data_IF_571052564568
#
_entry.id   IF_571052564568
#
_cell.length_a   1.000
_cell.length_b   1.000
_cell.length_c   1.000
_cell.angle_alpha   90.00
_cell.angle_beta   90.00
_cell.angle_gamma   90.00
#
_symmetry.space_group_name_H-M   'P 1'
#
loop_
_entity.id
_entity.type
_entity.pdbx_description
1 polymer ?
#
# COMPACT_ATOMS: atom_id res chain seq x y z
N UNK A 1 46.84 8.03 -12.04
CA UNK A 1 47.22 8.26 -10.80
C UNK A 1 45.67 8.53 -10.06
N UNK A 2 45.30 6.90 -8.85
CA UNK A 2 44.37 7.36 -8.64
C UNK A 2 44.53 8.10 -7.17
N UNK A 3 43.63 9.17 -7.30
CA UNK A 3 43.61 9.81 -6.04
C UNK A 3 42.45 9.15 -5.00
N UNK A 4 42.99 8.41 -4.14
CA UNK A 4 42.49 7.88 -3.00
C UNK A 4 42.01 9.11 -2.33
N UNK A 5 41.01 9.03 -2.37
CA UNK A 5 39.72 9.87 -1.18
C UNK A 5 40.22 9.47 -0.32
N UNK A 6 40.55 10.60 1.10
CA UNK A 6 41.01 9.90 1.97
C UNK A 6 39.47 9.41 3.07
N UNK A 7 39.95 8.03 3.48
CA UNK A 7 38.98 7.50 4.26
C UNK A 7 38.50 8.54 5.75
N UNK A 8 37.06 8.43 5.23
CA UNK A 8 36.37 8.97 6.53
C UNK A 8 36.59 8.83 7.66
N UNK A 9 37.13 9.88 8.24
CA UNK A 9 37.89 10.12 9.79
C UNK A 9 36.74 10.73 10.52
N UNK A 10 36.29 10.37 12.15
CA UNK A 10 35.62 10.80 13.51
C UNK A 10 36.96 11.42 14.26
N UNK A 11 36.35 12.41 14.63
CA UNK A 11 37.05 12.90 15.99
C UNK A 11 36.19 12.54 16.83
N UNK A 12 36.76 11.92 18.12
CA UNK A 12 36.21 11.78 19.63
C UNK A 12 36.67 12.98 20.25
N UNK A 13 35.84 13.65 21.14
CA UNK A 13 35.78 15.15 21.52
C UNK A 13 35.39 14.44 23.01
N UNK A 14 35.92 15.97 24.39
CA UNK A 14 35.57 15.83 25.56
C UNK A 14 35.19 17.46 25.38
N UNK A 15 34.08 17.90 26.50
CA UNK A 15 33.59 18.79 26.73
C UNK A 15 33.92 18.43 28.11
N UNK A 16 34.50 19.80 29.06
CA UNK A 16 34.27 19.87 30.52
C UNK A 16 33.67 21.07 30.99
N UNK A 17 33.06 21.08 31.69
CA UNK A 17 32.28 21.84 32.54
C UNK A 17 33.30 22.70 33.53
N UNK A 18 33.97 23.67 33.13
CA UNK A 18 35.05 24.69 33.84
C UNK A 18 34.69 25.05 35.08
N UNK A 19 33.19 25.42 35.33
CA UNK A 19 33.38 25.63 37.03
C UNK A 19 33.14 24.13 37.94
N UNK A 20 33.33 23.34 37.59
CA UNK A 20 33.14 22.12 38.75
C UNK A 20 34.38 21.15 36.97
N UNK A 21 35.40 20.59 36.96
CA UNK A 21 36.42 20.45 36.11
C UNK A 21 35.73 18.18 36.07
N UNK A 22 35.40 18.72 37.06
CA UNK A 22 34.99 16.74 37.32
C UNK A 22 33.93 16.45 36.24
N UNK A 23 32.71 17.43 36.26
CA UNK A 23 31.77 16.61 35.20
C UNK A 23 32.11 17.08 33.65
N UNK A 24 32.31 15.81 32.92
CA UNK A 24 32.46 16.11 31.51
C UNK A 24 31.31 15.38 30.98
N UNK A 25 31.57 15.61 29.26
CA UNK A 25 30.55 14.61 27.74
C UNK A 25 31.37 14.32 27.11
N UNK A 26 31.38 13.53 27.01
CA UNK A 26 31.62 12.72 25.25
C UNK A 26 31.23 12.32 24.49
N UNK A 27 31.75 12.71 23.49
CA UNK A 27 31.17 12.33 21.92
C UNK A 27 32.08 12.21 20.67
N UNK A 28 31.34 11.26 19.58
CA UNK A 28 32.33 11.63 18.06
C UNK A 28 31.23 12.43 17.13
N UNK A 29 31.95 12.66 16.28
CA UNK A 29 31.27 13.66 14.97
C UNK A 29 32.49 13.23 13.69
N UNK A 30 31.82 13.44 12.65
CA UNK A 30 32.32 12.98 11.50
C UNK A 30 32.93 14.74 10.96
N UNK A 31 31.76 15.60 11.16
CA UNK A 31 32.04 16.74 10.40
C UNK A 31 32.64 18.21 11.12
N UNK A 32 33.64 17.57 11.94
CA UNK A 32 34.64 18.33 13.10
C UNK A 32 33.76 18.43 14.08
N UNK A 33 34.49 18.66 14.90
CA UNK A 33 34.41 19.55 16.56
C UNK A 33 33.49 20.99 16.60
N UNK A 34 34.12 21.99 16.29
CA UNK A 34 33.54 23.02 15.99
C UNK A 34 32.14 23.18 15.29
N UNK A 35 31.72 21.87 14.65
CA UNK A 35 30.48 22.49 14.10
C UNK A 35 29.38 21.70 14.37
N UNK A 36 29.65 20.39 15.70
CA UNK A 36 29.27 19.26 16.61
C UNK A 36 28.97 20.16 17.70
N UNK A 37 29.94 20.77 18.68
CA UNK A 37 29.34 22.29 18.78
C UNK A 37 28.70 23.18 18.79
N UNK A 38 28.45 23.80 17.53
CA UNK A 38 27.48 24.89 17.74
C UNK A 38 26.51 24.13 17.31
N UNK A 39 26.44 22.42 16.95
CA UNK A 39 25.12 22.28 16.78
C UNK A 39 24.39 22.38 18.62
N UNK A 40 25.33 22.11 19.21
CA UNK A 40 24.82 21.85 20.70
C UNK A 40 24.80 22.84 21.26
N UNK A 41 25.16 24.12 20.76
CA UNK A 41 24.68 25.48 21.62
C UNK A 41 23.41 25.93 20.89
N UNK A 42 23.07 25.34 19.67
CA UNK A 42 21.51 25.53 18.63
C UNK A 42 20.33 25.11 19.51
N UNK A 43 20.74 23.62 19.64
CA UNK A 43 19.93 22.43 20.45
C UNK A 43 19.55 23.21 21.89
N UNK A 44 20.35 23.98 22.66
CA UNK A 44 20.29 24.42 23.85
C UNK A 44 19.31 25.92 24.17
N UNK A 45 19.60 26.67 22.43
CA UNK A 45 18.76 27.37 22.17
C UNK A 45 16.71 26.90 21.68
N UNK A 46 16.24 25.78 21.54
CA UNK A 46 15.36 25.29 20.95
C UNK A 46 14.25 25.41 22.19
N UNK A 47 13.33 26.03 21.93
CA UNK A 47 11.92 26.88 22.73
C UNK A 47 11.45 25.45 23.64
N UNK A 48 11.69 25.20 24.86
CA UNK A 48 11.01 24.94 25.37
C UNK A 48 11.72 23.85 26.64
N UNK A 49 13.34 23.87 26.30
CA UNK A 49 14.32 23.23 27.25
C UNK A 49 14.43 21.47 27.39
N UNK A 50 13.20 21.18 26.67
CA UNK A 50 13.42 19.58 25.93
C UNK A 50 13.85 18.81 25.27
N UNK A 51 15.21 19.44 25.13
CA UNK A 51 16.71 18.65 24.59
C UNK A 51 16.54 17.24 25.45
N UNK A 52 16.85 16.12 24.55
CA UNK A 52 16.71 14.82 25.57
C UNK A 52 18.14 14.57 25.90
N UNK A 53 18.96 15.53 25.55
CA UNK A 53 20.59 15.40 25.96
C UNK A 53 20.56 16.50 27.04
N UNK A 54 21.38 16.06 27.69
CA UNK A 54 21.44 16.25 29.24
C UNK A 54 22.54 17.48 29.22
N UNK A 55 23.78 17.39 28.11
CA UNK A 55 24.86 18.86 27.67
C UNK A 55 24.01 19.89 27.29
N UNK A 56 23.31 19.67 26.39
CA UNK A 56 22.15 21.14 25.47
C UNK A 56 21.28 21.52 26.94
N UNK A 57 21.03 21.04 27.54
CA UNK A 57 20.20 21.54 28.72
C UNK A 57 21.60 22.22 29.89
N UNK A 58 22.65 21.88 30.32
CA UNK A 58 23.62 21.94 31.13
C UNK A 58 24.24 23.56 30.14
N UNK A 59 24.25 23.53 29.10
CA UNK A 59 24.31 24.44 28.30
C UNK A 59 23.39 25.60 28.35
N UNK A 60 22.24 25.35 28.39
CA UNK A 60 21.01 26.47 28.74
C UNK A 60 21.05 26.87 29.94
N UNK A 61 21.69 26.32 30.90
CA UNK A 61 21.59 26.83 32.45
C UNK A 61 22.62 27.77 32.65
N UNK A 62 23.60 27.01 32.02
CA UNK A 62 25.23 27.93 32.24
C UNK A 62 25.97 28.89 31.29
N UNK A 63 25.80 28.76 30.08
CA UNK A 63 26.05 29.25 29.02
C UNK A 63 26.98 28.73 28.41
N UNK A 64 26.97 29.13 27.29
CA UNK A 64 28.36 27.87 26.55
C UNK A 64 29.62 28.45 26.83
N UNK A 65 30.33 29.82 27.66
CA UNK A 65 31.22 30.05 28.00
C UNK A 65 31.80 29.45 28.69
N UNK A 66 31.12 28.56 29.68
CA UNK A 66 31.26 27.65 30.70
C UNK A 66 31.80 26.43 30.53
N UNK A 67 32.23 25.94 29.21
CA UNK A 67 32.38 24.81 29.21
C UNK A 67 33.63 25.00 27.73
N UNK A 68 34.59 24.24 28.30
CA UNK A 68 36.11 23.70 27.54
C UNK A 68 36.13 22.56 26.67
N UNK A 69 36.44 22.52 25.20
CA UNK A 69 36.21 21.64 24.97
C UNK A 69 37.46 20.79 24.00
N UNK A 70 38.20 19.42 24.21
CA UNK A 70 39.26 19.04 23.68
C UNK A 70 39.25 18.23 22.73
N UNK A 71 39.59 17.77 21.79
CA UNK A 71 39.81 16.70 21.11
C UNK A 71 40.53 14.97 21.89
N UNK A 72 39.85 14.16 21.76
CA UNK A 72 40.98 13.08 22.41
C UNK A 72 41.40 12.10 21.30
N UNK A 73 40.68 11.88 20.33
CA UNK A 73 41.19 10.71 19.43
C UNK A 73 40.54 11.09 18.08
N UNK A 74 41.37 10.95 16.84
CA UNK A 74 40.69 11.17 15.71
C UNK A 74 40.68 9.20 15.25
N UNK A 75 39.78 8.73 14.79
CA UNK A 75 39.59 7.36 14.19
C UNK A 75 38.76 6.73 13.45
N UNK A 76 38.76 5.90 12.51
CA UNK A 76 38.10 5.57 11.27
C UNK A 76 36.52 5.89 11.93
N UNK A 77 35.73 6.09 10.83
CA UNK A 77 34.06 6.17 11.34
C UNK A 77 33.62 5.16 11.60
N UNK A 78 34.71 3.81 11.18
CA UNK A 78 34.17 2.45 11.78
C UNK A 78 34.09 2.19 12.90
N UNK A 79 34.82 2.66 13.94
CA UNK A 79 35.51 2.08 15.01
C UNK A 79 35.10 3.73 16.27
N UNK A 80 34.60 4.54 15.08
CA UNK A 80 33.76 5.85 16.13
C UNK A 80 33.50 5.32 16.98
N UNK A 81 32.08 4.20 17.02
CA UNK A 81 31.33 3.51 18.30
C UNK A 81 32.15 2.99 18.79
N UNK A 82 32.71 2.33 19.20
CA UNK A 82 34.06 1.77 20.33
C UNK A 82 34.95 2.59 20.44
N UNK A 83 35.24 3.28 20.09
CA UNK A 83 36.04 4.45 20.29
C UNK A 83 35.58 5.39 21.62
N UNK A 84 33.94 5.54 21.03
CA UNK A 84 33.62 6.27 22.17
C UNK A 84 32.70 5.91 23.94
N UNK A 85 32.70 4.49 23.31
CA UNK A 85 32.09 4.20 24.66
C UNK A 85 33.59 3.26 25.22
N UNK A 86 34.95 3.03 24.69
CA UNK A 86 35.95 3.00 25.49
C UNK A 86 36.62 4.46 26.66
N UNK A 87 36.31 5.65 25.48
CA UNK A 87 36.50 6.70 26.70
C UNK A 87 35.41 7.19 27.65
N UNK A 88 33.95 6.38 27.41
CA UNK A 88 33.27 6.77 28.20
C UNK A 88 33.13 5.96 29.36
N UNK A 89 34.09 4.83 29.21
CA UNK A 89 34.12 3.60 30.37
C UNK A 89 35.23 4.56 31.09
N UNK A 90 36.56 4.67 30.25
CA UNK A 90 37.65 5.47 31.58
C UNK A 90 37.41 6.31 32.08
N UNK A 91 36.48 7.26 31.75
CA UNK A 91 36.23 8.30 32.48
C UNK A 91 35.67 8.17 33.78
N UNK A 92 34.16 6.87 33.67
CA UNK A 92 33.46 6.67 34.86
C UNK A 92 34.30 5.53 35.44
N UNK A 93 35.37 5.35 35.46
CA UNK A 93 36.30 4.32 35.92
C UNK A 93 37.55 5.30 37.07
N UNK A 94 37.39 6.39 36.06
CA UNK A 94 38.43 7.22 36.95
C UNK A 94 37.78 8.18 37.57
N UNK A 95 36.79 8.01 37.72
CA UNK A 95 35.64 8.99 39.38
C UNK A 95 34.87 9.65 38.75
N UNK A 96 34.69 10.70 36.84
CA UNK A 96 34.00 11.73 36.42
C UNK A 96 32.60 11.56 36.50
N UNK A 97 32.00 12.38 36.68
CA UNK A 97 30.51 12.37 36.33
C UNK A 97 30.06 12.94 35.20
N UNK A 98 29.70 12.00 34.19
CA UNK A 98 29.17 12.22 32.74
C UNK A 98 28.33 12.58 32.70
N UNK A 99 27.77 13.75 31.66
CA UNK A 99 26.68 14.02 31.32
C UNK A 99 26.07 13.18 29.89
N UNK A 100 27.12 12.43 29.79
CA UNK A 100 26.28 10.91 28.53
C UNK A 100 25.70 10.18 29.64
N UNK A 101 24.06 9.59 28.92
CA UNK A 101 23.00 9.26 29.82
C UNK A 101 23.77 7.74 29.33
N UNK A 102 24.00 7.19 28.88
CA UNK A 102 24.21 5.80 28.82
C UNK A 102 25.64 5.36 28.21
N UNK A 103 26.31 4.37 28.67
CA UNK A 103 28.05 3.94 28.09
C UNK A 103 28.35 3.62 26.76
N UNK A 104 27.20 4.61 25.14
CA UNK A 104 27.82 4.60 24.51
C UNK A 104 27.28 3.60 23.44
N UNK A 105 27.37 3.91 22.42
CA UNK A 105 27.02 2.55 21.37
C UNK A 105 25.59 2.93 20.99
N UNK A 106 24.78 3.86 21.25
CA UNK A 106 23.28 3.86 21.26
C UNK A 106 23.36 4.83 19.59
N UNK A 107 23.47 4.11 18.56
CA UNK A 107 23.24 4.99 17.44
C UNK A 107 21.72 4.95 17.52
N UNK A 108 21.13 6.18 17.87
CA UNK A 108 19.42 5.94 17.68
C UNK A 108 18.89 4.37 18.16
N UNK A 109 17.56 4.98 17.30
CA UNK A 109 16.42 3.40 17.63
C UNK A 109 16.49 2.26 16.95
N UNK A 110 17.66 2.21 16.01
CA UNK A 110 18.14 1.07 15.54
C UNK A 110 19.09 0.10 15.98
N UNK A 111 19.63 0.46 17.18
CA UNK A 111 20.74 -0.13 18.22
C UNK A 111 20.09 -1.02 19.57
N UNK A 112 18.94 -0.74 19.79
CA UNK A 112 18.31 -1.28 21.07
C UNK A 112 17.35 -2.83 20.60
N UNK A 113 17.98 -3.85 20.07
CA UNK A 113 17.35 -4.92 20.22
C UNK A 113 17.24 -5.59 21.55
N UNK A 114 15.87 -5.50 21.68
CA UNK A 114 14.96 -6.65 23.08
C UNK A 114 15.43 -8.01 23.07
N UNK A 115 16.21 -8.42 24.25
CA UNK A 115 16.37 -9.76 24.24
C UNK A 115 15.37 -10.49 24.14
N UNK A 116 15.64 -11.48 23.97
CA UNK A 116 14.75 -12.91 23.47
C UNK A 116 13.74 -12.81 24.23
N UNK A 117 14.45 -13.00 25.45
CA UNK A 117 13.17 -13.22 27.07
C UNK A 117 12.25 -12.11 27.25
N UNK A 118 12.80 -10.83 26.63
CA UNK A 118 11.70 -9.73 26.50
C UNK A 118 10.43 -9.62 25.48
N UNK A 119 11.16 -9.98 24.58
CA UNK A 119 10.00 -10.13 23.45
C UNK A 119 8.99 -11.46 23.59
N UNK A 120 9.32 -12.21 24.07
CA UNK A 120 8.72 -13.55 24.75
C UNK A 120 7.47 -12.97 25.76
N UNK A 121 8.06 -11.90 26.78
CA UNK A 121 7.27 -11.59 27.80
C UNK A 121 6.20 -10.67 26.94
N UNK A 122 6.76 -9.79 26.20
CA UNK A 122 5.99 -8.92 25.27
C UNK A 122 4.39 -9.64 24.49
N UNK A 123 5.27 -10.96 24.08
CA UNK A 123 4.35 -11.31 23.09
C UNK A 123 3.43 -11.88 23.65
N UNK A 124 3.61 -12.93 25.06
CA UNK A 124 2.43 -13.43 25.72
C UNK A 124 1.66 -12.60 26.47
N UNK A 125 2.19 -11.48 27.47
CA UNK A 125 1.31 -10.55 27.59
C UNK A 125 0.53 -9.75 26.69
N UNK A 126 0.15 -9.91 25.28
CA UNK A 126 -0.66 -9.48 24.60
C UNK A 126 -1.25 -10.63 23.60
N UNK A 127 -0.86 -11.76 24.11
CA UNK A 127 -1.74 -12.49 23.12
C UNK A 127 -2.85 -12.89 24.13
N UNK A 128 -4.33 -12.71 22.71
CA UNK A 128 -5.30 -12.21 23.50
C UNK A 128 -6.28 -11.28 23.77
N UNK A 129 -5.63 -10.55 23.69
CA UNK A 129 -5.66 -8.92 23.97
C UNK A 129 -6.60 -8.75 22.63
N UNK A 130 -8.09 -7.91 22.92
CA UNK A 130 -8.93 -7.60 21.86
C UNK A 130 -8.66 -6.31 21.67
N UNK A 131 -8.93 -5.69 20.52
CA UNK A 131 -8.83 -3.92 20.80
C UNK A 131 -9.85 -3.85 20.80
N UNK A 132 -10.04 -2.70 21.73
CA UNK A 132 -10.98 -2.02 22.63
C UNK A 132 -12.42 -1.70 21.25
N UNK A 133 -13.52 -1.77 21.05
CA UNK A 133 -14.55 -1.41 19.97
C UNK A 133 -14.46 0.00 19.60
N UNK A 134 -13.89 1.22 20.66
CA UNK A 134 -13.90 2.21 20.02
C UNK A 134 -12.57 2.37 19.08
N UNK A 135 -11.90 2.16 20.01
CA UNK A 135 -10.50 1.78 19.40
C UNK A 135 -10.39 1.56 17.71
N UNK A 136 -11.10 0.08 17.15
CA UNK A 136 -10.96 -0.62 16.76
C UNK A 136 -11.95 0.19 15.75
N UNK A 137 -13.10 1.22 15.77
CA UNK A 137 -13.76 1.73 14.77
C UNK A 137 -12.88 2.99 14.36
N UNK A 138 -12.16 3.12 15.22
CA UNK A 138 -10.96 4.90 15.35
C UNK A 138 -10.11 4.09 13.64
N UNK A 139 -9.70 2.87 14.25
CA UNK A 139 -8.45 2.45 13.32
C UNK A 139 -9.29 2.01 11.49
N UNK A 140 -10.50 1.87 12.05
CA UNK A 140 -11.27 1.31 10.58
C UNK A 140 -11.64 2.53 9.91
N UNK A 141 -11.93 3.88 10.41
CA UNK A 141 -12.34 4.95 9.67
C UNK A 141 -11.32 5.23 9.18
N UNK A 142 -10.04 5.38 9.83
CA UNK A 142 -8.44 5.63 9.55
C UNK A 142 -8.00 5.42 7.68
N UNK A 143 -8.29 3.86 8.18
CA UNK A 143 -7.81 3.09 7.20
C UNK A 143 -8.93 2.82 5.29
N UNK A 144 -10.42 2.94 5.87
CA UNK A 144 -11.04 3.13 4.83
C UNK A 144 -11.17 3.67 3.88
N UNK A 145 -11.34 3.27 2.80
CA UNK A 145 -11.13 3.90 1.28
C UNK A 145 -9.40 4.16 0.37
N UNK A 146 -8.18 3.61 1.58
CA UNK A 146 -7.19 3.42 1.32
C UNK A 146 -6.73 2.54 0.28
N UNK A 147 -6.65 2.53 -1.47
CA UNK A 147 -6.28 1.77 -2.13
C UNK A 147 -5.03 1.17 -1.42
N UNK A 148 -4.73 0.37 -1.46
CA UNK A 148 -3.30 -0.08 -0.52
C UNK A 148 -2.35 -0.55 -2.13
N UNK A 149 -1.50 -0.36 -2.42
CA UNK A 149 -0.38 -0.01 -3.82
C UNK A 149 -0.39 -1.19 -4.25
N UNK A 150 -0.24 -1.87 -5.51
CA UNK A 150 -0.24 -3.17 -6.31
C UNK A 150 1.09 -3.91 -5.94
N UNK A 151 2.03 -3.16 -5.90
CA UNK A 151 3.14 -3.96 -5.19
C UNK A 151 3.17 -4.73 -3.99
N UNK A 152 2.27 -4.27 -3.01
CA UNK A 152 2.29 -5.27 -1.56
C UNK A 152 1.17 -5.93 -1.49
N UNK A 153 0.39 -5.76 -2.66
CA UNK A 153 -0.36 -7.16 -3.06
C UNK A 153 0.09 -8.55 -3.75
N UNK A 154 1.47 -8.09 -4.42
CA UNK A 154 2.42 -8.99 -5.25
C UNK A 154 3.33 -10.19 -4.22
N UNK A 155 3.80 -8.76 -3.28
CA UNK A 155 4.69 -9.26 -2.18
C UNK A 155 4.36 -10.21 -1.08
N UNK A 156 2.70 -9.65 -0.79
CA UNK A 156 2.34 -10.89 0.14
C UNK A 156 1.68 -11.78 -0.47
N UNK A 157 1.22 -11.93 -1.56
CA UNK A 157 1.15 -13.11 -2.88
C UNK A 157 2.16 -14.16 -2.55
N UNK A 158 2.99 -13.62 -3.23
CA UNK A 158 4.64 -14.41 -2.76
C UNK A 158 5.07 -14.57 -1.44
N UNK A 159 4.63 -13.90 -0.39
CA UNK A 159 5.40 -14.75 0.28
C UNK A 159 4.45 -15.55 1.40
N UNK A 160 2.82 -15.77 0.63
CA UNK A 160 2.24 -16.85 1.25
C UNK A 160 2.32 -17.92 0.05
N UNK A 161 2.56 -17.71 -0.87
CA UNK A 161 2.74 -19.19 -2.07
C UNK A 161 3.77 -19.75 -1.85
N UNK A 162 2.77 -20.64 -1.77
CA UNK A 162 3.93 -22.88 -1.01
C UNK A 162 3.58 -22.73 0.68
N UNK A 163 2.54 -21.80 1.32
CA UNK A 163 2.71 -21.91 2.86
C UNK A 163 1.33 -22.84 2.65
N UNK A 164 1.31 -23.78 3.76
CA UNK A 164 0.57 -24.80 3.67
C UNK A 164 -0.43 -23.94 5.18
N UNK A 165 -2.00 -23.92 5.10
CA UNK A 165 -2.39 -22.95 6.07
C UNK A 165 -2.26 -24.67 7.54
N UNK A 166 -2.62 -24.03 8.75
CA UNK A 166 -2.71 -25.11 9.90
C UNK A 166 -3.81 -25.70 9.48
N UNK A 167 -3.67 -27.02 10.16
CA UNK A 167 -4.40 -27.84 9.99
C UNK A 167 -6.22 -27.64 10.66
N UNK A 168 -6.13 -27.34 11.82
CA UNK A 168 -6.67 -26.76 12.73
C UNK A 168 -7.83 -25.94 12.15
N UNK A 169 -6.87 -24.91 11.23
CA UNK A 169 -7.64 -23.74 10.73
C UNK A 169 -8.24 -23.95 9.60
N UNK A 170 -8.05 -25.32 8.47
CA UNK A 170 -8.34 -25.75 7.37
C UNK A 170 -10.05 -26.56 7.90
N UNK A 171 -10.27 -26.70 9.32
CA UNK A 171 -10.74 -27.63 9.94
C UNK A 171 -12.12 -26.95 10.01
N UNK A 172 -11.62 -25.91 11.08
CA UNK A 172 -12.46 -24.72 11.30
C UNK A 172 -13.14 -23.78 10.44
N UNK A 173 -12.71 -24.08 9.26
CA UNK A 173 -13.15 -23.35 7.63
C UNK A 173 -14.67 -24.38 7.57
N UNK A 174 -13.88 -25.87 7.27
CA UNK A 174 -14.66 -26.57 6.68
C UNK A 174 -16.33 -26.91 7.24
N UNK A 175 -16.05 -26.86 8.62
CA UNK A 175 -17.09 -27.00 9.53
C UNK A 175 -17.83 -25.31 9.52
N UNK A 176 -17.49 -24.62 9.55
CA UNK A 176 -18.39 -23.29 9.09
C UNK A 176 -18.92 -22.58 7.86
N UNK A 177 -18.58 -23.88 6.78
CA UNK A 177 -18.73 -23.44 5.64
C UNK A 177 -20.12 -24.31 5.37
N UNK A 178 -20.08 -25.99 5.84
CA UNK A 178 -20.97 -26.34 6.01
C UNK A 178 -21.85 -26.24 6.66
N UNK A 179 -21.49 -25.68 7.77
CA UNK A 179 -22.94 -24.70 8.89
C UNK A 179 -24.14 -23.56 8.08
N UNK A 180 -23.03 -22.66 7.18
CA UNK A 180 -23.71 -22.00 6.89
C UNK A 180 -23.85 -21.81 5.27
N UNK A 181 -22.57 -21.88 4.49
CA UNK A 181 -22.76 -21.34 3.54
C UNK A 181 -23.30 -22.68 2.13
N UNK A 182 -22.94 -23.62 2.75
CA UNK A 182 -23.47 -25.25 2.16
C UNK A 182 -24.88 -25.71 2.64
N UNK A 183 -25.20 -25.47 3.76
CA UNK A 183 -26.32 -25.45 4.36
C UNK A 183 -27.31 -25.42 3.07
N UNK A 184 -28.88 -25.92 3.53
CA UNK A 184 -30.15 -25.87 2.38
C UNK A 184 -30.68 -24.56 2.30
N UNK A 185 -30.35 -23.69 3.53
CA UNK A 185 -30.74 -22.35 3.91
C UNK A 185 -29.91 -21.43 3.20
N UNK A 186 -28.66 -21.83 3.21
CA UNK A 186 -27.62 -21.24 3.02
C UNK A 186 -27.43 -21.41 1.07
N UNK A 187 -27.40 -22.42 0.92
CA UNK A 187 -28.02 -22.48 -0.65
C UNK A 187 -28.58 -21.70 -1.16
N UNK A 188 -30.11 -21.84 -0.43
CA UNK A 188 -31.04 -21.34 -1.29
C UNK A 188 -31.40 -19.12 -1.39
N UNK A 189 -30.66 -18.85 -0.03
CA UNK A 189 -30.10 -17.90 -0.12
C UNK A 189 -29.46 -17.21 -1.42
N UNK A 190 -28.02 -17.85 -1.51
CA UNK A 190 -27.08 -18.04 -2.44
C UNK A 190 -27.73 -17.90 -3.63
N UNK A 191 -28.54 -19.23 -4.18
CA UNK A 191 -29.28 -18.59 -5.62
C UNK A 191 -30.71 -17.69 -5.44
N UNK A 192 -31.21 -17.24 -4.50
CA UNK A 192 -31.90 -15.90 -5.01
C UNK A 192 -31.35 -14.88 -4.86
N UNK A 193 -30.23 -14.70 -4.51
CA UNK A 193 -29.15 -13.51 -4.69
C UNK A 193 -28.30 -13.94 -5.94
N UNK A 194 -27.97 -14.83 -6.32
CA UNK A 194 -27.67 -14.96 -7.70
C UNK A 194 -28.54 -14.89 -8.68
N UNK A 195 -30.19 -14.93 -8.75
CA UNK A 195 -31.36 -15.07 -9.20
C UNK A 195 -31.47 -13.32 -9.52
N UNK A 196 -31.65 -12.22 -8.23
CA UNK A 196 -31.24 -10.96 -8.29
C UNK A 196 -30.68 -10.62 -9.24
N UNK A 197 -29.48 -10.64 -8.90
CA UNK A 197 -28.29 -10.23 -9.98
C UNK A 197 -28.72 -10.70 -11.12
N UNK A 198 -28.52 -11.63 -11.00
CA UNK A 198 -29.20 -12.14 -12.90
C UNK A 198 -30.09 -11.40 -13.33
N UNK A 199 -31.57 -11.24 -12.82
CA UNK A 199 -32.52 -10.04 -13.36
C UNK A 199 -31.92 -8.85 -13.23
N UNK A 200 -31.39 -8.28 -12.46
CA UNK A 200 -30.91 -6.67 -12.48
C UNK A 200 -29.71 -6.85 -13.42
N UNK A 201 -28.56 -7.46 -14.08
CA UNK A 201 -28.18 -7.39 -14.99
C UNK A 201 -28.82 -7.99 -16.24
N UNK A 202 -30.05 -8.72 -16.29
CA UNK A 202 -30.59 -8.97 -17.21
C UNK A 202 -32.01 -7.21 -18.00
N UNK A 203 -32.03 -6.73 -17.16
CA UNK A 203 -33.03 -5.47 -16.76
C UNK A 203 -31.98 -4.38 -17.29
N UNK A 204 -30.63 -4.55 -17.16
CA UNK A 204 -29.88 -2.91 -17.14
C UNK A 204 -29.08 -3.64 -18.46
N UNK A 205 -28.61 -4.59 -19.11
CA UNK A 205 -28.36 -4.84 -20.24
C UNK A 205 -29.52 -4.65 -21.22
N UNK A 206 -30.53 -4.84 -21.14
CA UNK A 206 -31.96 -4.74 -21.99
C UNK A 206 -32.56 -2.93 -22.01
N UNK A 207 -32.32 -2.48 -20.86
CA UNK A 207 -32.14 -1.19 -20.78
C UNK A 207 -30.90 -0.11 -21.89
N UNK A 208 -29.91 -0.82 -21.91
CA UNK A 208 -28.61 -0.24 -22.82
C UNK A 208 -28.92 -0.50 -24.36
N UNK A 209 -29.46 -1.63 -24.47
CA UNK A 209 -29.68 -1.91 -25.74
C UNK A 209 -31.03 -1.39 -26.18
N UNK A 210 -32.23 -1.22 -25.88
CA UNK A 210 -33.60 -1.32 -25.98
C UNK A 210 -33.64 0.62 -26.78
N UNK A 211 -34.07 0.74 -27.64
CA UNK A 211 -34.15 2.08 -28.24
C UNK A 211 -33.28 2.20 -29.17
N UNK A 212 -31.57 1.49 -29.15
CA UNK A 212 -30.78 1.74 -30.36
C UNK A 212 -31.06 1.94 -31.42
N UNK A 213 -30.98 2.37 -32.69
CA UNK A 213 -31.15 2.30 -33.89
C UNK A 213 -29.88 2.10 -34.69
N UNK A 214 -30.18 0.93 -35.93
CA UNK A 214 -29.54 0.39 -36.57
C UNK A 214 -29.79 -0.06 -37.92
N UNK A 215 -28.43 1.35 -38.79
CA UNK A 215 -30.20 1.43 -39.90
C UNK A 215 -31.37 2.03 -39.62
N UNK A 216 -31.74 0.95 -40.36
CA UNK A 216 -33.39 0.93 -40.37
C UNK A 216 -34.22 0.06 -39.13
N UNK A 217 -34.03 -0.33 -38.38
CA UNK A 217 -34.30 -1.16 -37.32
C UNK A 217 -33.64 -0.39 -35.76
N UNK A 218 -34.54 -0.17 -35.30
CA UNK A 218 -34.93 -0.07 -33.89
C UNK A 218 -35.44 -1.24 -33.12
N UNK A 219 -33.90 -1.15 -31.97
CA UNK A 219 -34.32 -2.65 -31.18
C UNK A 219 -35.19 -2.40 -30.20
N UNK A 220 -36.35 -3.17 -29.51
CA UNK A 220 -37.33 -3.05 -28.92
C UNK A 220 -37.09 -3.64 -27.61
N UNK A 221 -36.67 -4.75 -27.56
CA UNK A 221 -36.40 -5.81 -26.54
C UNK A 221 -35.60 -6.77 -27.01
N UNK A 222 -34.91 -7.47 -25.77
CA UNK A 222 -34.06 -8.74 -25.70
C UNK A 222 -35.21 -9.82 -26.25
N UNK A 223 -34.53 -10.96 -27.03
CA UNK A 223 -35.62 -12.10 -27.17
C UNK A 223 -34.56 -13.18 -26.63
N UNK A 224 -34.80 -14.41 -26.74
CA UNK A 224 -34.38 -15.37 -26.54
C UNK A 224 -33.10 -15.96 -26.79
N UNK A 225 -32.62 -16.59 -25.70
CA UNK A 225 -30.97 -17.26 -26.39
C UNK A 225 -31.12 -18.73 -26.94
N UNK A 226 -29.97 -18.36 -28.26
CA UNK A 226 -29.89 -19.43 -28.77
C UNK A 226 -29.51 -20.91 -28.00
N UNK A 227 -29.18 -21.90 -28.65
CA UNK A 227 -28.62 -23.62 -28.12
C UNK A 227 -27.30 -22.26 -27.91
N UNK A 228 -26.20 -21.81 -28.06
CA UNK A 228 -24.98 -21.11 -28.29
C UNK A 228 -24.68 -20.18 -27.22
N UNK A 229 -26.08 -19.91 -26.53
CA UNK A 229 -26.09 -19.16 -25.08
C UNK A 229 -25.98 -17.58 -25.48
N UNK A 230 -26.84 -17.36 -26.97
CA UNK A 230 -25.98 -15.53 -27.25
C UNK A 230 -27.86 -15.24 -27.66
N UNK A 231 -28.12 -14.05 -26.96
CA UNK A 231 -29.74 -13.42 -27.20
C UNK A 231 -29.42 -13.61 -28.27
N UNK A 232 -30.95 -13.30 -28.70
CA UNK A 232 -31.09 -12.64 -30.02
C UNK A 232 -32.26 -11.32 -29.78
N UNK A 233 -31.97 -10.04 -30.41
CA UNK A 233 -32.98 -8.94 -30.03
C UNK A 233 -33.92 -8.29 -30.71
N UNK A 234 -34.90 -8.55 -30.57
CA UNK A 234 -36.55 -8.22 -31.35
C UNK A 234 -36.15 -6.47 -31.80
N UNK A 235 -35.94 -5.99 -33.11
CA UNK A 235 -36.28 -4.94 -33.62
C UNK A 235 -37.45 -4.92 -34.50
N UNK A 236 -37.47 -3.44 -34.42
CA UNK A 236 -38.60 -3.18 -35.61
C UNK A 236 -38.07 -2.20 -36.38
N UNK A 237 -38.31 -2.56 -37.73
CA UNK A 237 -37.89 -2.05 -38.62
C UNK A 237 -39.14 -0.57 -39.22
N UNK A 238 -38.45 0.84 -40.17
CA UNK A 238 -39.15 1.78 -40.37
C UNK A 238 -40.23 1.33 -41.56
N UNK A 239 -40.16 -0.12 -42.03
CA UNK A 239 -41.32 -0.26 -42.42
C UNK A 239 -42.44 -1.41 -41.79
N UNK A 240 -42.46 -0.81 -40.38
CA UNK A 240 -43.20 -1.76 -39.21
C UNK A 240 -42.95 -3.35 -38.75
N UNK A 241 -42.68 -3.90 -39.61
CA UNK A 241 -42.04 -5.52 -39.83
C UNK A 241 -40.96 -5.56 -38.37
N UNK A 242 -41.16 -6.51 -37.65
CA UNK A 242 -40.32 -6.94 -36.52
C UNK A 242 -39.36 -8.19 -37.08
N UNK A 243 -38.16 -8.32 -36.62
CA UNK A 243 -37.52 -9.30 -36.80
C UNK A 243 -36.46 -9.24 -35.24
N UNK A 244 -36.02 -11.07 -35.36
CA UNK A 244 -34.96 -11.30 -34.39
C UNK A 244 -33.77 -11.37 -35.36
N UNK A 245 -32.81 -10.71 -34.29
CA UNK A 245 -31.56 -10.81 -34.92
C UNK A 245 -30.23 -10.23 -34.15
N UNK A 246 -29.09 -11.14 -33.89
CA UNK A 246 -28.28 -11.23 -32.99
C UNK A 246 -27.60 -10.04 -32.87
N UNK A 247 -27.02 -9.25 -31.68
CA UNK A 247 -26.34 -8.28 -31.10
C UNK A 247 -25.28 -8.16 -32.14
N UNK A 248 -24.11 -9.24 -32.29
CA UNK A 248 -23.62 -9.42 -33.09
C UNK A 248 -23.36 -8.37 -34.60
N UNK A 249 -24.90 -9.05 -35.49
CA UNK A 249 -25.26 -8.65 -36.79
C UNK A 249 -25.15 -7.02 -36.60
N UNK A 250 -26.36 -6.71 -35.37
CA UNK A 250 -26.55 -5.37 -35.57
C UNK A 250 -25.07 -4.25 -35.30
N UNK A 251 -24.37 -4.48 -34.25
CA UNK A 251 -23.16 -3.75 -34.15
C UNK A 251 -21.79 -3.59 -35.38
N UNK A 252 -22.28 -4.98 -36.12
CA UNK A 252 -21.04 -5.05 -37.47
C UNK A 252 -21.87 -4.66 -38.61
N UNK A 253 -23.08 -4.12 -38.54
CA UNK A 253 -23.62 -3.47 -39.24
C UNK A 253 -24.13 -4.71 -40.55
N UNK A 254 -24.19 -5.57 -40.31
CA UNK A 254 -24.36 -6.76 -41.14
C UNK A 254 -26.36 -7.09 -40.91
N UNK A 255 -26.97 -6.60 -40.55
CA UNK A 255 -28.42 -6.27 -40.60
C UNK A 255 -29.49 -5.33 -40.01
N UNK A 256 -29.38 -4.55 -41.19
CA UNK A 256 -29.57 -2.78 -41.13
C UNK A 256 -31.34 -2.83 -41.86
N UNK A 257 -31.81 -3.83 -41.88
CA UNK A 257 -33.57 -3.96 -41.84
C UNK A 257 -33.55 -5.26 -41.50
N UNK A 258 -35.41 -4.80 -41.62
CA UNK A 258 -35.88 -6.26 -41.66
C UNK A 258 -35.78 -7.21 -43.06
N UNK A 259 -34.99 -6.92 -44.31
CA UNK A 259 -35.18 -8.08 -45.26
C UNK A 259 -36.55 -8.36 -45.90
N UNK A 260 -37.96 -7.69 -45.13
CA UNK A 260 -39.13 -8.04 -46.48
C UNK A 260 -39.19 -7.78 -47.39
N UNK A 261 -39.84 -8.72 -49.09
CA UNK A 261 -39.97 -8.04 -50.00
C UNK A 261 -40.48 -7.04 -50.33
N UNK A 262 -41.47 -6.41 -49.71
CA UNK A 262 -42.31 -5.48 -50.23
C UNK A 262 -41.82 -4.37 -49.31
N UNK A 263 -40.59 -4.13 -48.22
CA UNK A 263 -39.74 -3.15 -47.38
C UNK A 263 -38.80 -2.33 -48.75
N UNK A 264 -39.18 -0.83 -48.81
CA UNK A 264 -38.82 -0.14 -49.49
C UNK A 264 -36.94 -0.17 -48.80
N UNK A 265 -36.66 -0.05 -47.52
CA UNK A 265 -35.21 -0.08 -47.23
C UNK A 265 -34.48 -1.15 -47.68
N UNK A 266 -35.42 -2.36 -47.60
CA UNK A 266 -34.48 -4.03 -48.33
C UNK A 266 -34.23 -3.99 -49.44
N UNK A 267 -35.17 -3.31 -50.06
CA UNK A 267 -35.51 -2.78 -51.58
C UNK A 267 -33.99 -2.95 -52.08
N UNK A 268 -33.80 -1.23 -51.58
CA UNK A 268 -32.53 -0.31 -51.99
C UNK A 268 -31.37 -1.14 -51.37
N UNK A 269 -31.30 -2.04 -50.29
CA UNK A 269 -30.15 -2.48 -50.04
C UNK A 269 -30.07 -3.88 -50.74
N UNK A 270 -31.25 -4.38 -51.52
CA UNK A 270 -30.87 -5.88 -52.57
C UNK A 270 -30.30 -5.13 -53.84
N UNK A 271 -30.63 -3.97 -54.72
CA UNK A 271 -30.40 -3.60 -55.25
C UNK A 271 -29.24 -2.95 -55.35
N UNK A 272 -28.69 -2.64 -54.16
CA UNK A 272 -26.98 -1.98 -54.43
C UNK A 272 -26.09 -3.54 -54.28
N UNK A 273 -27.01 -4.44 -53.47
CA UNK A 273 -25.70 -5.45 -53.37
C UNK A 273 -25.78 -6.59 -54.82
N UNK A 274 -26.95 -6.42 -55.62
CA UNK A 274 -27.16 -7.21 -56.88
C UNK A 274 -25.90 -6.21 -57.72
N UNK A 275 -25.99 -4.81 -57.82
CA UNK A 275 -25.08 -3.82 -58.61
C UNK A 275 -23.36 -4.02 -58.43
N UNK A 276 -23.09 -4.65 -56.60
CA UNK A 276 -21.94 -4.81 -56.77
C UNK A 276 -21.40 -5.95 -57.19
N UNK A 277 -22.32 -7.55 -56.74
CA UNK A 277 -21.92 -8.78 -57.57
C UNK A 277 -21.82 -8.80 -58.74
N UNK A 278 -22.70 -8.01 -59.70
CA UNK A 278 -22.13 -7.40 -61.06
C UNK A 278 -21.08 -7.41 -61.48
N UNK A 279 -20.75 -5.70 -60.76
CA UNK A 279 -19.15 -5.53 -60.76
C UNK A 279 -17.79 -6.93 -60.40
N UNK A 280 -18.03 -7.40 -59.76
CA UNK A 280 -17.34 -8.48 -59.55
C UNK A 280 -17.18 -9.91 -60.64
N UNK A 281 -17.93 -10.00 -60.95
CA UNK A 281 -18.10 -10.87 -61.90
C UNK A 281 -17.76 -10.36 -63.22
N UNK A 282 -17.49 -9.05 -63.44
CA UNK A 282 -16.78 -8.73 -64.30
C UNK A 282 -15.46 -8.09 -64.53
N UNK A 283 -14.65 -8.16 -63.25
CA UNK A 283 -13.26 -8.05 -63.05
C UNK A 283 -12.68 -9.63 -62.58
#
# INVERSE_FOLDING_TARGET
>A
MRNSTPEPVATIYLITFTPNPHKVYIGKTITGVTRRWAGHCREARTRGGHSSMRIARAIAAHGPQAFEIRSLETCPVAEAGSAEIRWIQKYRTDGFDLYNLTDGGDGGPNGWHQSAETKLKISLANRGKTIPEDQRKRIAAALSGRKRPASVGMKVRLALSGRKQPEDTVTRRAQSLRLHCNSPEGQAQQRALAERRWSRDRQQGDNEMSGRLFGHLTVLRRGEKNARGQYRWCCRCSCGHEVEVFRSSLERGLKTTCGGKTCPASRVLRQAAYAKAWATRRS
#
